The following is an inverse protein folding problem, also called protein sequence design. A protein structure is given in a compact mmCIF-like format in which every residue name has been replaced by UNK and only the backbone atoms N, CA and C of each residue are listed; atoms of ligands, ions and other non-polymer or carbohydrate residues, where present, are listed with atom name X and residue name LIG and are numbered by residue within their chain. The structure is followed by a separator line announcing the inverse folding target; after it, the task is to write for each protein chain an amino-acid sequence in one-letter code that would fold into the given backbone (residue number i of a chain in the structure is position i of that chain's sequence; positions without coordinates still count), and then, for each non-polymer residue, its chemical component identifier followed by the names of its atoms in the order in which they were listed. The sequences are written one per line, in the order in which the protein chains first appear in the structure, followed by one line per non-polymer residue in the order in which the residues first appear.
data_IF_786304796342
#
_entry.id   IF_786304796342
#
_cell.length_a   1.000
_cell.length_b   1.000
_cell.length_c   1.000
_cell.angle_alpha   90.00
_cell.angle_beta   90.00
_cell.angle_gamma   90.00
#
_symmetry.space_group_name_H-M   'P 1'
#
loop_
_entity.id
_entity.type
_entity.pdbx_description
1 polymer ?
#
# COMPACT_ATOMS: atom_id res chain seq x y z
N UNK A 1 -19.38 -7.77 -1.95
CA UNK A 1 -18.80 -7.17 -2.76
C UNK A 1 -17.17 -6.57 -2.65
N UNK A 2 -16.32 -7.56 -2.60
CA UNK A 2 -15.23 -6.10 -2.21
C UNK A 2 -14.80 -5.41 -3.34
N UNK A 3 -14.59 -3.89 -2.60
CA UNK A 3 -14.51 -2.82 -3.43
C UNK A 3 -13.11 -2.92 -4.18
N UNK A 4 -13.30 -3.09 -5.56
CA UNK A 4 -12.21 -2.89 -6.71
C UNK A 4 -12.04 -1.44 -7.28
N UNK A 5 -10.75 -1.11 -7.52
CA UNK A 5 -10.42 0.23 -8.06
C UNK A 5 -9.53 -0.41 -9.03
N UNK A 6 -9.17 0.94 -9.97
CA UNK A 6 -8.57 0.52 -11.50
C UNK A 6 -7.24 1.92 -10.99
N UNK A 7 -6.24 1.87 -11.78
CA UNK A 7 -5.13 2.32 -12.36
C UNK A 7 -5.53 3.78 -11.93
N UNK A 8 -4.74 4.45 -11.45
CA UNK A 8 -4.88 6.23 -11.90
C UNK A 8 -6.16 6.68 -10.65
N UNK A 9 -6.63 6.00 -9.89
CA UNK A 9 -7.60 6.04 -8.97
C UNK A 9 -6.67 6.68 -7.60
N UNK A 10 -7.05 7.51 -6.95
CA UNK A 10 -6.50 7.41 -5.77
C UNK A 10 -7.18 6.66 -4.52
N UNK A 11 -5.33 5.87 -3.81
CA UNK A 11 -5.69 4.64 -3.16
C UNK A 11 -6.31 5.57 -1.19
N UNK A 12 -7.39 4.67 -1.21
CA UNK A 12 -8.19 5.29 -0.44
C UNK A 12 -7.52 4.66 1.52
N UNK A 13 -6.85 4.04 1.45
CA UNK A 13 -5.90 3.22 2.67
C UNK A 13 -4.52 2.54 1.99
N UNK A 14 -4.12 3.14 2.82
CA UNK A 14 -2.69 2.51 3.05
C UNK A 14 -3.07 0.47 3.15
N UNK A 15 -1.99 0.25 2.60
CA UNK A 15 -2.21 -1.22 2.70
C UNK A 15 -2.26 -2.70 1.96
N UNK A 16 -2.06 -3.70 2.16
CA UNK A 16 -1.74 -5.05 0.65
C UNK A 16 -3.00 -4.87 0.03
N UNK A 17 -2.63 -4.84 -1.34
CA UNK A 17 -3.74 -4.96 -2.20
C UNK A 17 -3.39 -6.17 -2.94
N UNK A 18 -4.47 -7.29 -3.32
CA UNK A 18 -4.34 -8.07 -4.22
C UNK A 18 -4.17 -7.36 -5.82
N UNK A 19 -3.24 -7.39 -6.32
CA UNK A 19 -3.29 -7.00 -8.46
C UNK A 19 -3.76 -8.32 -9.13
N UNK A 20 -4.55 -7.95 -9.85
CA UNK A 20 -5.31 -8.75 -10.81
C UNK A 20 -4.84 -8.25 -12.24
N UNK A 21 -3.65 -9.58 -12.50
CA UNK A 21 -3.21 -8.65 -14.67
C UNK A 21 -4.20 -9.32 -15.14
N UNK A 22 -4.01 -9.53 -16.72
CA UNK A 22 -4.02 -10.02 -17.87
C UNK A 22 -3.50 -11.69 -17.25
N UNK A 23 -4.47 -12.60 -18.14
CA UNK A 23 -3.79 -13.89 -17.64
C UNK A 23 -2.48 -14.12 -18.49
N UNK A 24 -1.98 -13.49 -20.24
CA UNK A 24 -1.14 -13.61 -21.15
C UNK A 24 0.35 -12.47 -19.54
N UNK A 25 0.13 -12.11 -19.04
CA UNK A 25 1.40 -11.51 -18.46
C UNK A 25 0.60 -12.12 -17.04
N UNK A 26 1.20 -13.20 -16.43
CA UNK A 26 0.99 -14.08 -15.28
C UNK A 26 2.30 -13.99 -14.25
N UNK A 27 3.87 -13.12 -14.47
CA UNK A 27 4.82 -13.68 -13.82
C UNK A 27 4.45 -12.26 -13.13
N UNK A 28 3.86 -11.80 -12.53
CA UNK A 28 3.72 -10.47 -11.28
C UNK A 28 3.52 -10.68 -9.87
N UNK A 29 3.85 -10.22 -9.02
CA UNK A 29 3.25 -9.96 -7.90
C UNK A 29 1.99 -9.78 -7.90
N UNK A 30 1.44 -10.60 -7.02
CA UNK A 30 -0.14 -11.04 -6.51
C UNK A 30 -0.50 -9.82 -5.98
N UNK A 31 0.39 -9.63 -5.11
CA UNK A 31 0.10 -8.83 -4.14
C UNK A 31 1.22 -7.43 -3.81
N UNK A 32 0.86 -5.76 -3.58
CA UNK A 32 1.53 -4.99 -3.22
C UNK A 32 1.08 -4.07 -2.21
N UNK A 33 1.89 -3.52 -1.92
CA UNK A 33 1.89 -2.38 -0.44
C UNK A 33 1.96 -1.04 -1.63
N UNK A 34 0.37 -0.10 -1.24
CA UNK A 34 0.28 0.95 -1.17
C UNK A 34 -0.15 1.77 -0.19
N UNK A 35 0.31 2.88 -0.78
CA UNK A 35 0.11 4.29 0.39
C UNK A 35 -0.89 4.95 0.08
N UNK A 36 -1.86 5.61 1.09
CA UNK A 36 -3.26 6.25 0.97
C UNK A 36 -2.72 7.44 0.32
N UNK A 37 -3.35 8.16 -0.55
CA UNK A 37 -3.64 9.35 -1.22
C UNK A 37 -2.33 9.16 -2.63
N UNK A 38 -1.62 8.20 -2.78
CA UNK A 38 -0.97 7.87 -3.77
C UNK A 38 -1.93 7.66 -5.38
N UNK A 39 -1.75 7.50 -6.00
CA UNK A 39 -2.48 7.07 -7.20
C UNK A 39 -1.87 5.28 -7.59
N UNK A 40 -3.12 4.33 -8.03
CA UNK A 40 -2.86 3.14 -7.89
C UNK A 40 -1.85 3.23 -9.28
N UNK A 41 -0.54 2.16 -9.63
CA UNK A 41 0.11 2.02 -10.52
C UNK A 41 -0.52 1.76 -12.07
N UNK A 42 0.07 1.91 -12.90
CA UNK A 42 -0.46 1.35 -13.93
C UNK A 42 0.46 0.06 -14.16
N UNK A 43 0.13 -0.77 -15.24
CA UNK A 43 0.59 -1.54 -15.90
C UNK A 43 0.63 -1.55 -17.53
N UNK A 44 2.08 -1.07 -18.43
CA UNK A 44 2.34 -1.03 -19.57
C UNK A 44 1.70 -2.31 -20.31
N UNK A 45 1.54 -3.68 -20.04
CA UNK A 45 1.65 -4.60 -20.90
C UNK A 45 0.15 -5.12 -20.37
N UNK A 46 -0.49 -4.89 -19.86
CA UNK A 46 -2.12 -4.97 -19.51
C UNK A 46 -3.28 -4.01 -20.14
N UNK A 47 -4.11 -4.91 -20.52
CA UNK A 47 -5.42 -3.86 -20.88
C UNK A 47 -5.85 -3.36 -20.04
N UNK A 48 -5.60 -4.07 -18.90
CA UNK A 48 -7.12 -3.73 -17.93
C UNK A 48 -5.49 -4.61 -16.87
N UNK A 49 -5.79 -3.81 -15.32
CA UNK A 49 -5.49 -4.43 -13.98
C UNK A 49 -6.41 -3.89 -12.80
N UNK A 50 -6.25 -4.68 -11.98
CA UNK A 50 -7.67 -4.53 -10.97
C UNK A 50 -6.80 -4.31 -9.59
N UNK A 51 -7.60 -3.72 -8.51
CA UNK A 51 -6.78 -3.81 -7.19
C UNK A 51 -8.45 -4.01 -5.76
N UNK A 52 -7.61 -5.03 -4.93
CA UNK A 52 -8.65 -5.13 -4.66
C UNK A 52 -7.54 -5.08 -2.99
N UNK A 53 -8.56 -4.79 -1.81
CA UNK A 53 -7.92 -4.48 -1.05
C UNK A 53 -7.87 -5.67 0.35
N UNK A 54 -6.48 -6.42 0.53
CA UNK A 54 -7.08 -7.51 0.95
C UNK A 54 -6.29 -7.29 2.61
N UNK A 55 -5.46 -6.30 2.96
CA UNK A 55 -4.76 -5.78 4.63
C UNK A 55 -5.05 -4.34 4.62
N UNK A 56 -5.96 -4.00 5.38
CA UNK A 56 -5.69 -2.61 5.59
C UNK A 56 -4.58 -2.49 6.75
N UNK A 57 -4.02 -1.30 6.42
CA UNK A 57 -2.43 -0.91 6.61
C UNK A 57 -3.02 0.40 8.06
N UNK A 58 -2.36 0.96 9.13
CA UNK A 58 -2.95 2.08 9.78
C UNK A 58 -1.33 2.77 10.12
N UNK A 59 -1.88 4.14 9.72
CA UNK A 59 -0.55 5.24 9.60
C UNK A 59 -0.16 4.93 11.41
N UNK A 60 1.08 5.27 11.55
CA UNK A 60 1.55 4.65 13.14
C UNK A 60 1.06 6.45 14.13
N UNK A 61 0.57 7.43 12.99
CA UNK A 61 -0.33 8.63 13.57
C UNK A 61 -1.99 8.30 13.60
N UNK A 62 -2.25 7.47 13.04
CA UNK A 62 -3.54 7.43 13.18
C UNK A 62 -4.01 6.42 14.08
N UNK A 63 -3.03 5.67 14.64
CA UNK A 63 -3.37 4.76 15.76
C UNK A 63 -2.47 5.46 17.16
N UNK A 64 -3.28 5.01 18.91
CA UNK A 64 -2.82 5.77 19.80
C UNK A 64 -1.37 4.87 19.82
N UNK A 65 -0.45 6.20 20.50
CA UNK A 65 0.83 5.94 20.75
C UNK A 65 1.50 4.77 21.06
N UNK A 66 2.13 3.86 19.87
CA UNK A 66 2.31 2.33 20.50
C UNK A 66 3.79 2.26 21.29
N UNK A 67 4.26 3.51 21.78
CA UNK A 67 4.87 3.69 22.66
C UNK A 67 4.57 4.66 23.48
N UNK A 68 4.56 4.72 24.77
CA UNK A 68 5.16 5.86 25.39
C UNK A 68 6.11 6.77 25.00
N UNK A 69 6.40 8.39 24.94
CA UNK A 69 7.21 9.05 24.61
C UNK A 69 8.61 8.53 25.11
N UNK A 70 8.26 7.93 26.22
CA UNK A 70 9.73 7.43 27.42
C UNK A 70 10.36 6.35 26.43
N UNK A 71 9.74 5.72 25.62
CA UNK A 71 10.42 3.96 25.24
C UNK A 71 10.83 4.24 23.89
N UNK A 72 10.98 5.78 22.78
CA UNK A 72 11.59 5.92 21.89
C UNK A 72 12.78 6.79 22.51
N UNK A 73 13.69 6.16 22.91
CA UNK A 73 15.09 6.25 23.08
C UNK A 73 15.46 7.01 22.08
N UNK A 74 15.84 8.32 21.84
CA UNK A 74 16.44 9.34 20.76
C UNK A 74 17.70 8.43 20.13
N UNK A 75 17.90 7.55 18.48
CA UNK A 75 19.10 7.42 18.01
C UNK A 75 20.05 8.39 18.28
N UNK A 76 20.76 8.18 18.77
CA UNK A 76 21.65 8.99 19.04
C UNK A 76 21.68 9.95 17.88
N UNK A 77 21.92 11.54 17.78
CA UNK A 77 22.37 11.92 16.84
C UNK A 77 24.05 11.87 16.35
N UNK A 78 24.24 10.74 15.43
CA UNK A 78 25.75 10.84 15.11
C UNK A 78 25.81 11.90 13.98
N UNK A 79 26.53 13.18 14.97
CA UNK A 79 27.19 14.06 14.02
C UNK A 79 28.68 13.83 14.17
N UNK A 80 29.03 13.15 13.28
CA UNK A 80 30.65 13.19 12.47
C UNK A 80 30.83 12.80 11.18
#
# INVERSE_FOLDING_TARGET
MAKEFRPGETVPLSGIYRIDHDPTHPLMPREVTVIKGRRFPTCPQCRGITFELVHAAKHVREVPPLFDDADLKPIGSRID
#
